data_IF_736438217859
#
_entry.id   IF_736438217859
#
_cell.length_a   1.000
_cell.length_b   1.000
_cell.length_c   1.000
_cell.angle_alpha   90.00
_cell.angle_beta   90.00
_cell.angle_gamma   90.00
#
_symmetry.space_group_name_H-M   'P 1'
#
loop_
_entity.id
_entity.type
_entity.pdbx_description
1 polymer ?
#
# COMPACT_ATOMS: atom_id res chain seq x y z
N UNK A 1 0.67 4.02 -58.99
CA UNK A 1 0.45 4.46 -58.38
C UNK A 1 -0.32 3.90 -57.06
N UNK A 2 0.52 2.85 -56.89
CA UNK A 2 0.02 1.33 -56.16
C UNK A 2 1.46 0.75 -55.00
N UNK A 3 2.24 1.07 -55.39
CA UNK A 3 3.82 0.97 -54.90
C UNK A 3 4.24 2.31 -53.84
N UNK A 4 3.75 3.45 -53.93
CA UNK A 4 4.22 4.38 -53.06
C UNK A 4 3.66 4.34 -51.85
N UNK A 5 2.36 3.90 -51.18
CA UNK A 5 1.61 3.84 -50.34
C UNK A 5 1.73 3.22 -49.40
N UNK A 6 2.74 1.94 -49.45
CA UNK A 6 3.53 0.92 -48.69
C UNK A 6 4.85 1.56 -48.31
N UNK A 7 5.22 2.63 -48.21
CA UNK A 7 6.53 3.12 -47.85
C UNK A 7 6.48 4.30 -46.79
N UNK A 8 5.22 4.50 -46.50
CA UNK A 8 4.67 5.44 -45.94
C UNK A 8 4.10 4.96 -44.61
N UNK A 9 3.99 3.70 -44.31
CA UNK A 9 3.51 3.26 -43.09
C UNK A 9 4.41 2.29 -41.98
N UNK A 10 5.72 2.74 -42.28
CA UNK A 10 6.68 1.89 -41.78
C UNK A 10 7.59 3.01 -40.95
N UNK A 11 7.35 4.18 -40.50
CA UNK A 11 7.93 5.39 -39.43
C UNK A 11 6.74 5.87 -38.48
N UNK A 12 6.01 5.19 -38.35
CA UNK A 12 4.87 6.15 -37.11
C UNK A 12 4.85 4.61 -36.03
N UNK A 13 6.41 4.15 -36.06
CA UNK A 13 6.53 2.84 -34.73
C UNK A 13 6.89 4.01 -33.57
N UNK A 14 5.82 4.86 -32.97
CA UNK A 14 6.57 5.21 -31.75
C UNK A 14 7.09 3.99 -30.79
N UNK A 15 8.66 4.09 -30.67
CA UNK A 15 8.42 3.00 -29.41
C UNK A 15 7.45 3.98 -28.55
N UNK A 16 6.55 2.33 -27.97
CA UNK A 16 6.08 2.43 -27.19
C UNK A 16 6.73 2.58 -25.69
N UNK A 17 6.88 4.05 -25.69
CA UNK A 17 7.34 3.96 -24.58
C UNK A 17 6.22 3.41 -23.04
N UNK A 18 6.63 1.94 -23.13
CA UNK A 18 6.09 1.49 -21.82
C UNK A 18 5.64 2.42 -20.49
N UNK A 19 4.96 2.55 -20.44
CA UNK A 19 4.69 4.16 -19.22
C UNK A 19 5.55 3.69 -18.02
N UNK A 20 6.25 4.42 -17.84
CA UNK A 20 7.54 3.69 -16.77
C UNK A 20 6.82 3.68 -15.20
N UNK A 21 5.57 4.32 -15.57
CA UNK A 21 5.08 4.51 -13.73
C UNK A 21 4.20 3.09 -13.68
N UNK A 22 4.02 2.66 -14.82
CA UNK A 22 2.97 1.55 -15.17
C UNK A 22 3.81 0.22 -14.91
N UNK A 23 5.03 0.47 -15.91
CA UNK A 23 6.20 -0.49 -15.24
C UNK A 23 6.72 -0.21 -13.68
N UNK A 24 6.93 0.84 -12.97
CA UNK A 24 7.23 1.48 -12.01
C UNK A 24 6.70 0.16 -10.63
N UNK A 25 5.05 0.66 -10.99
CA UNK A 25 3.98 0.27 -10.02
C UNK A 25 4.27 -1.27 -10.44
N UNK A 26 4.48 -2.44 -11.43
CA UNK A 26 4.46 -3.65 -11.06
C UNK A 26 5.35 -4.25 -11.06
N UNK A 27 6.73 -3.28 -10.83
CA UNK A 27 7.97 -3.88 -10.60
C UNK A 27 8.47 -3.72 -8.97
N UNK A 28 7.47 -2.81 -8.88
CA UNK A 28 7.43 -2.16 -6.92
C UNK A 28 6.70 -3.06 -6.44
N UNK A 29 5.91 -4.13 -7.32
CA UNK A 29 4.74 -5.44 -6.55
C UNK A 29 3.72 -4.80 -5.83
N UNK A 30 3.34 -3.91 -6.80
CA UNK A 30 2.00 -2.75 -5.72
C UNK A 30 0.32 -4.53 -6.38
N UNK A 31 0.51 -4.83 -7.32
CA UNK A 31 -0.29 -5.88 -7.99
C UNK A 31 -0.03 -7.27 -6.99
N UNK A 32 0.74 -7.19 -6.38
CA UNK A 32 0.59 -8.64 -5.38
C UNK A 32 0.48 -8.21 -3.97
N UNK A 33 1.00 -6.65 -3.39
CA UNK A 33 0.68 -5.78 -2.79
C UNK A 33 -0.80 -6.13 -2.38
N UNK A 34 -1.65 -5.52 -3.38
CA UNK A 34 -2.82 -5.42 -3.37
C UNK A 34 -3.45 -6.82 -3.30
N UNK A 35 -3.42 -8.43 -3.91
CA UNK A 35 -3.41 -8.99 -3.92
C UNK A 35 -3.70 -9.59 -2.41
N UNK A 36 -2.53 -9.60 -1.81
CA UNK A 36 -2.10 -10.20 -0.38
C UNK A 36 -3.13 -9.13 0.54
N UNK A 37 -3.36 -7.45 0.21
CA UNK A 37 -4.29 -6.97 1.41
C UNK A 37 -6.09 -7.21 1.30
N UNK A 38 -6.46 -7.86 -0.24
CA UNK A 38 -7.65 -8.73 -0.64
C UNK A 38 -7.68 -10.19 0.01
N UNK A 39 -6.58 -10.42 0.41
CA UNK A 39 -6.86 -11.98 1.14
C UNK A 39 -6.44 -11.97 2.12
N UNK A 40 -6.21 -10.36 3.33
CA UNK A 40 -5.95 -10.21 5.01
C UNK A 40 -7.50 -9.95 4.69
N UNK A 41 -8.26 -9.11 3.95
CA UNK A 41 -8.96 -8.58 4.28
C UNK A 41 -10.62 -9.34 4.15
N UNK A 42 -10.55 -10.17 3.12
CA UNK A 42 -11.52 -11.86 3.29
C UNK A 42 -11.60 -12.69 4.17
N UNK A 43 -9.92 -12.78 4.71
CA UNK A 43 -10.01 -13.65 5.84
C UNK A 43 -10.20 -13.16 7.65
N UNK A 44 -10.09 -11.55 7.17
CA UNK A 44 -10.54 -10.65 8.18
C UNK A 44 -12.37 -10.34 8.39
N UNK A 45 -13.22 -10.54 6.98
CA UNK A 45 -14.27 -10.65 6.96
C UNK A 45 -14.69 -12.03 7.54
N UNK A 46 -14.45 -13.04 6.67
CA UNK A 46 -14.28 -14.47 7.45
C UNK A 46 -14.65 -14.79 8.91
N UNK A 47 -13.86 -13.99 9.87
CA UNK A 47 -13.63 -14.10 11.14
C UNK A 47 -15.04 -13.04 11.89
N UNK A 48 -15.54 -12.35 11.24
CA UNK A 48 -16.81 -11.69 11.36
C UNK A 48 -18.10 -12.28 11.28
N UNK A 49 -18.11 -13.72 10.57
CA UNK A 49 -19.24 -14.00 10.11
C UNK A 49 -19.96 -14.50 10.89
N UNK A 50 -19.76 -15.41 12.51
CA UNK A 50 -20.53 -15.59 13.21
C UNK A 50 -20.73 -14.55 14.42
N UNK A 51 -19.99 -13.58 14.46
CA UNK A 51 -20.16 -12.93 15.51
C UNK A 51 -20.98 -11.58 14.95
N UNK A 52 -21.56 -11.51 13.82
CA UNK A 52 -22.50 -10.12 13.60
C UNK A 52 -24.03 -10.63 13.20
N UNK A 53 -24.95 -10.44 12.82
CA UNK A 53 -26.11 -10.55 12.60
C UNK A 53 -25.81 -10.60 11.04
N UNK A 54 -26.83 -11.57 10.44
CA UNK A 54 -26.68 -11.83 9.40
C UNK A 54 -26.80 -10.67 7.88
N UNK A 55 -27.66 -9.35 8.46
CA UNK A 55 -27.61 -8.68 7.68
C UNK A 55 -26.71 -7.34 7.58
N UNK A 56 -26.07 -7.22 8.90
CA UNK A 56 -25.13 -6.47 9.43
C UNK A 56 -23.72 -6.76 8.04
N UNK A 57 -23.45 -8.04 8.57
CA UNK A 57 -22.38 -9.19 7.96
C UNK A 57 -22.34 -8.66 6.47
N UNK A 58 -23.46 -9.17 5.86
CA UNK A 58 -23.75 -8.98 4.48
C UNK A 58 -23.65 -7.13 3.86
N UNK A 59 -23.98 -6.15 5.12
CA UNK A 59 -23.67 -4.47 4.09
C UNK A 59 -22.49 -4.34 4.70
N UNK A 60 -21.50 -5.24 5.50
CA UNK A 60 -19.99 -5.20 5.54
C UNK A 60 -18.99 -5.78 4.54
N UNK A 61 -19.70 -6.75 4.64
CA UNK A 61 -19.02 -7.68 2.79
C UNK A 61 -19.39 -6.59 1.94
N UNK A 62 -20.71 -6.61 1.28
CA UNK A 62 -20.71 -5.92 0.51
C UNK A 62 -20.19 -4.38 0.27
N UNK A 63 -20.37 -3.37 1.08
CA UNK A 63 -19.40 -2.07 0.94
C UNK A 63 -17.89 -2.93 1.17
N UNK A 64 -17.13 -3.21 2.01
CA UNK A 64 -16.26 -4.04 1.92
C UNK A 64 -15.69 -4.23 0.23
N UNK A 65 -16.17 -5.59 0.18
CA UNK A 65 -15.69 -5.47 -1.41
C UNK A 65 -15.89 -4.64 -2.90
N UNK A 66 -16.95 -3.74 -2.37
CA UNK A 66 -17.00 -2.80 -3.74
C UNK A 66 -15.94 -1.36 -3.66
N UNK A 67 -15.70 -1.03 -2.43
CA UNK A 67 -14.30 -0.05 -2.15
C UNK A 67 -13.55 -0.65 -2.70
N UNK A 68 -13.07 -2.08 -2.06
CA UNK A 68 -11.52 -2.80 -2.15
C UNK A 68 -11.66 -3.35 -3.36
N UNK A 69 -12.42 -3.25 -4.32
CA UNK A 69 -12.31 -3.90 -5.99
C UNK A 69 -11.36 -3.80 -5.89
N UNK A 70 -10.25 -4.86 -6.91
CA UNK A 70 -9.19 -4.57 -7.51
C UNK A 70 -8.55 -3.48 -8.57
N UNK A 71 -9.12 -3.60 -9.38
CA UNK A 71 -9.66 -3.03 -10.56
C UNK A 71 -9.46 -1.24 -10.16
N UNK A 72 -10.69 -1.05 -8.93
CA UNK A 72 -10.47 0.00 -8.92
C UNK A 72 -9.46 0.74 -7.73
N UNK A 73 -8.70 -0.27 -6.62
CA UNK A 73 -8.24 0.00 -6.09
C UNK A 73 -7.09 0.60 -6.96
N UNK A 74 -6.55 -0.22 -8.01
CA UNK A 74 -5.10 -0.27 -8.73
C UNK A 74 -5.28 1.51 -9.87
N UNK A 75 -6.28 1.44 -10.08
CA UNK A 75 -6.58 2.40 -11.01
C UNK A 75 -6.86 4.12 -10.03
N UNK A 76 -7.05 4.05 -9.12
CA UNK A 76 -6.95 5.33 -7.68
C UNK A 76 -5.46 5.70 -7.80
N UNK A 77 -4.84 4.46 -7.15
CA UNK A 77 -3.21 4.29 -7.27
C UNK A 77 -2.68 5.11 -8.18
N UNK A 78 -2.64 4.47 -9.30
CA UNK A 78 -1.71 4.73 -10.15
C UNK A 78 -2.28 6.21 -10.96
N UNK A 79 -3.30 6.46 -10.45
CA UNK A 79 -3.77 7.82 -11.03
C UNK A 79 -3.34 8.42 -10.29
N UNK A 80 -3.36 8.56 -8.80
CA UNK A 80 -3.27 9.22 -7.71
C UNK A 80 -1.42 9.56 -8.12
N UNK A 81 -1.01 9.10 -8.33
CA UNK A 81 0.74 8.15 -8.28
C UNK A 81 1.43 9.19 -9.88
N UNK A 82 0.45 8.96 -10.58
CA UNK A 82 0.60 9.89 -11.72
C UNK A 82 0.54 11.68 -11.20
N UNK A 83 -0.14 11.68 -10.82
CA UNK A 83 -0.22 13.50 -10.32
C UNK A 83 0.68 13.44 -9.45
N UNK A 84 1.14 12.73 -8.31
CA UNK A 84 2.28 13.24 -7.60
C UNK A 84 3.98 12.56 -7.25
N UNK A 85 3.90 11.55 -8.47
CA UNK A 85 5.47 10.97 -8.78
C UNK A 85 5.94 12.03 -9.83
N UNK A 86 6.98 13.12 -9.29
CA UNK A 86 6.92 14.01 -10.77
C UNK A 86 8.26 12.94 -11.82
N UNK A 87 8.85 12.14 -11.88
CA UNK A 87 9.62 11.25 -12.26
C UNK A 87 9.76 10.14 -12.13
N UNK A 88 9.28 9.20 -12.24
CA UNK A 88 9.25 7.20 -12.15
C UNK A 88 10.81 6.78 -12.38
N UNK A 89 11.58 7.38 -13.53
CA UNK A 89 12.71 6.75 -13.54
C UNK A 89 13.52 6.43 -12.83
N UNK A 90 13.66 7.09 -11.85
CA UNK A 90 14.65 7.16 -10.35
C UNK A 90 14.50 5.83 -9.96
N UNK A 91 13.28 5.42 -9.52
CA UNK A 91 12.25 4.37 -8.29
C UNK A 91 12.61 3.18 -9.03
N UNK A 92 11.86 3.37 -10.61
CA UNK A 92 12.34 1.91 -11.47
C UNK A 92 13.28 1.45 -11.69
N UNK A 93 14.09 2.64 -11.73
CA UNK A 93 15.76 1.82 -12.24
C UNK A 93 16.07 1.23 -10.89
N UNK A 94 16.00 1.47 -9.80
CA UNK A 94 16.22 1.09 -8.27
C UNK A 94 14.96 -0.13 -8.26
N UNK A 95 14.12 -0.32 -8.21
CA UNK A 95 13.42 -1.47 -7.92
C UNK A 95 14.04 -2.64 -9.37
N UNK A 96 14.67 -2.45 -10.39
CA UNK A 96 14.90 -3.56 -11.18
C UNK A 96 16.12 -3.46 -11.11
N UNK A 97 16.57 -3.00 -9.59
CA UNK A 97 18.27 -3.39 -9.63
C UNK A 97 18.34 -4.35 -8.69
N UNK A 98 19.18 -5.51 -8.74
CA UNK A 98 19.35 -6.90 -7.69
C UNK A 98 18.74 -6.68 -6.63
N UNK A 99 19.06 -5.37 -5.79
CA UNK A 99 18.92 -4.79 -4.70
C UNK A 99 17.45 -4.80 -4.10
N UNK A 100 16.81 -3.93 -5.46
CA UNK A 100 15.36 -4.01 -5.50
C UNK A 100 14.50 -4.63 -5.38
N UNK A 101 14.53 -5.54 -6.84
CA UNK A 101 14.09 -7.43 -6.36
C UNK A 101 13.80 -8.02 -4.71
N UNK A 102 15.12 -8.08 -4.59
CA UNK A 102 14.89 -8.46 -2.80
C UNK A 102 14.43 -7.72 -1.98
N UNK A 103 14.55 -6.45 -1.97
CA UNK A 103 13.55 -5.79 -1.31
C UNK A 103 11.90 -6.15 -1.43
N UNK A 104 11.81 -5.80 -2.32
CA UNK A 104 10.16 -6.42 -3.13
C UNK A 104 9.94 -7.59 -2.83
N UNK A 105 10.75 -8.49 -3.03
CA UNK A 105 10.53 -10.21 -2.73
C UNK A 105 10.61 -9.95 -1.10
N UNK A 106 11.06 -9.83 -0.33
CA UNK A 106 11.08 -9.85 1.07
C UNK A 106 9.68 -9.01 1.56
N UNK A 107 9.50 -8.16 1.34
CA UNK A 107 8.31 -7.42 1.55
C UNK A 107 7.05 -8.42 1.17
N UNK A 108 6.80 -8.74 -0.24
CA UNK A 108 5.81 -9.47 -0.61
C UNK A 108 5.88 -10.89 0.46
N UNK A 109 7.36 -11.68 0.70
CA UNK A 109 7.39 -12.57 1.57
C UNK A 109 6.53 -12.06 2.73
N UNK A 110 6.55 -10.94 2.97
CA UNK A 110 6.28 -10.46 4.60
C UNK A 110 4.76 -10.25 5.32
N UNK A 111 4.58 -9.82 3.64
CA UNK A 111 2.58 -9.75 3.42
C UNK A 111 1.78 -10.84 3.19
N UNK A 112 2.36 -12.04 2.94
CA UNK A 112 1.84 -13.22 2.32
C UNK A 112 1.01 -13.78 3.61
N UNK A 113 -0.32 -14.29 2.92
CA UNK A 113 -1.24 -14.94 4.20
C UNK A 113 -0.88 -15.54 4.74
N UNK A 114 -0.06 -16.89 4.68
CA UNK A 114 0.68 -17.62 5.74
C UNK A 114 1.54 -16.64 6.21
N UNK A 115 2.49 -16.21 6.38
CA UNK A 115 3.02 -15.08 7.48
C UNK A 115 2.67 -14.53 7.91
N UNK A 116 1.55 -14.19 7.62
CA UNK A 116 0.38 -12.83 8.52
C UNK A 116 -0.13 -14.15 9.17
N UNK A 117 -0.72 -15.15 8.36
CA UNK A 117 -1.46 -16.59 9.76
C UNK A 117 -0.16 -16.81 10.62
N UNK A 118 0.67 -16.90 10.31
CA UNK A 118 2.27 -17.29 11.16
C UNK A 118 2.57 -15.98 12.37
N UNK A 119 2.28 -15.06 12.46
CA UNK A 119 2.71 -14.09 13.06
C UNK A 119 1.64 -13.89 13.35
N UNK A 120 0.39 -13.56 13.68
CA UNK A 120 -0.90 -13.38 14.12
C UNK A 120 -0.78 -12.55 15.58
N UNK A 121 -0.08 -13.48 16.31
CA UNK A 121 0.49 -13.10 18.12
C UNK A 121 1.70 -11.98 17.91
N UNK A 122 2.23 -11.39 16.99
CA UNK A 122 2.79 -10.77 16.97
C UNK A 122 4.55 -10.99 15.76
N UNK A 123 5.62 -10.54 15.83
CA UNK A 123 6.87 -11.06 15.55
C UNK A 123 7.58 -11.64 16.29
N UNK A 124 8.48 -12.46 16.01
CA UNK A 124 9.29 -12.72 16.83
C UNK A 124 10.30 -11.50 17.36
N UNK A 125 11.22 -11.44 18.20
CA UNK A 125 12.28 -10.17 18.50
C UNK A 125 13.31 -10.68 17.97
N UNK A 126 13.84 -9.75 17.03
CA UNK A 126 15.04 -10.17 16.26
C UNK A 126 16.19 -8.97 16.87
N UNK A 127 17.16 -9.68 17.71
CA UNK A 127 18.94 -8.78 18.19
C UNK A 127 19.28 -8.67 16.85
N UNK A 128 19.59 -7.43 17.08
CA UNK A 128 20.73 -7.52 15.61
C UNK A 128 22.02 -6.32 16.26
N UNK A 129 22.86 -6.69 15.39
CA UNK A 129 24.00 -5.50 15.55
C UNK A 129 23.96 -3.91 15.99
N UNK A 130 24.63 -3.44 16.48
CA UNK A 130 24.34 -1.85 16.13
C UNK A 130 24.13 -1.42 15.11
N UNK A 131 24.87 -1.70 14.44
CA UNK A 131 24.65 -0.81 12.88
C UNK A 131 23.46 -1.34 11.70
N UNK A 132 23.28 -2.39 12.12
CA UNK A 132 21.69 -3.08 11.79
C UNK A 132 21.04 -2.17 12.53
N UNK A 133 21.14 -1.78 13.60
CA UNK A 133 19.69 -1.17 14.19
C UNK A 133 20.05 0.24 13.89
N UNK A 134 21.03 1.02 13.70
CA UNK A 134 21.25 2.19 12.67
C UNK A 134 20.96 1.96 11.79
N UNK A 135 20.88 1.26 10.81
CA UNK A 135 20.39 1.22 9.45
C UNK A 135 18.76 0.97 9.53
N UNK A 136 18.33 0.25 10.24
CA UNK A 136 16.48 0.42 10.42
C UNK A 136 16.29 1.48 11.31
N UNK A 137 16.62 2.54 11.89
CA UNK A 137 16.22 3.44 12.40
C UNK A 137 16.31 4.61 11.73
N UNK A 138 16.88 4.45 10.89
CA UNK A 138 17.60 5.15 9.04
C UNK A 138 15.77 4.56 8.55
N UNK A 139 15.79 3.80 7.93
CA UNK A 139 14.60 3.26 7.43
C UNK A 139 13.36 3.35 7.84
N UNK A 140 13.14 3.41 9.05
CA UNK A 140 11.87 3.40 9.76
C UNK A 140 11.67 4.91 9.78
N UNK A 141 12.18 6.09 9.96
CA UNK A 141 12.46 7.69 9.18
C UNK A 141 12.00 8.02 7.86
N UNK A 142 13.06 6.98 7.13
CA UNK A 142 12.82 7.61 5.61
C UNK A 142 11.74 6.95 4.79
N UNK A 143 10.75 5.47 5.33
CA UNK A 143 9.96 4.74 4.76
C UNK A 143 8.27 5.45 5.70
N UNK A 144 7.59 5.91 4.90
CA UNK A 144 6.32 5.94 5.74
C UNK A 144 5.31 4.74 6.16
N UNK A 145 6.07 3.79 6.96
CA UNK A 145 5.38 2.76 6.81
C UNK A 145 4.10 2.85 7.92
N UNK A 146 4.58 3.78 9.09
CA UNK A 146 3.55 4.05 10.48
C UNK A 146 2.29 4.85 9.67
N UNK A 147 2.55 5.69 8.71
CA UNK A 147 1.32 6.35 8.17
C UNK A 147 0.73 5.37 6.86
N UNK A 148 1.18 4.20 6.28
CA UNK A 148 0.72 3.23 5.29
C UNK A 148 -0.08 2.56 6.43
N UNK A 149 0.60 2.14 7.47
CA UNK A 149 -0.41 1.00 8.53
C UNK A 149 -1.32 1.64 9.24
N UNK A 150 -1.49 3.24 9.07
CA UNK A 150 -3.20 3.88 9.90
C UNK A 150 -4.00 3.75 8.90
N UNK A 151 -3.21 4.22 7.48
CA UNK A 151 -4.01 4.38 6.53
C UNK A 151 -4.96 3.34 6.07
N UNK A 152 -4.35 1.94 5.92
CA UNK A 152 -4.86 0.53 5.83
C UNK A 152 -5.86 0.12 7.20
N UNK A 153 -5.44 0.52 8.33
CA UNK A 153 -6.89 0.45 9.42
C UNK A 153 -7.82 1.29 9.69
N UNK A 154 -7.44 2.90 9.48
CA UNK A 154 -8.23 3.45 9.20
C UNK A 154 -9.78 3.21 8.00
N UNK A 155 -8.90 2.62 6.75
CA UNK A 155 -9.99 2.45 5.72
C UNK A 155 -10.65 1.22 5.86
N UNK A 156 -10.43 0.12 6.33
CA UNK A 156 -10.87 -1.12 6.85
C UNK A 156 -12.06 -0.60 8.29
N UNK A 157 -11.96 0.43 8.90
CA UNK A 157 -12.43 0.83 10.00
C UNK A 157 -14.02 1.84 9.22
N UNK A 158 -13.29 2.71 8.20
CA UNK A 158 -14.59 3.45 7.21
C UNK A 158 -15.26 2.36 6.70
N UNK A 159 -14.93 1.87 6.31
CA UNK A 159 -16.10 0.66 5.78
C UNK A 159 -16.68 0.00 6.53
N UNK A 160 -16.79 -0.37 7.95
CA UNK A 160 -17.82 -0.84 9.06
C UNK A 160 -18.53 0.39 9.56
N UNK A 161 -17.92 1.63 9.58
CA UNK A 161 -18.96 2.80 10.16
C UNK A 161 -19.88 3.04 8.81
N UNK A 162 -19.40 3.30 7.31
CA UNK A 162 -20.20 3.16 6.42
C UNK A 162 -21.36 2.39 6.66
N UNK A 163 -21.21 1.35 6.65
CA UNK A 163 -22.18 -0.30 6.59
C UNK A 163 -23.05 -0.13 7.53
N UNK A 164 -22.66 0.38 9.01
CA UNK A 164 -23.71 0.77 9.55
C UNK A 164 -24.43 1.90 9.70
N UNK A 165 -23.59 3.30 9.09
CA UNK A 165 -24.55 4.28 8.73
C UNK A 165 -25.74 3.81 8.12
N UNK A 166 -25.26 2.86 6.64
CA UNK A 166 -26.19 2.80 5.97
C UNK A 166 -27.73 1.96 6.18
N UNK A 167 -27.46 1.24 7.34
CA UNK A 167 -28.46 0.98 7.75
C UNK A 167 -29.30 1.30 8.90
N UNK A 168 -28.56 2.30 9.50
CA UNK A 168 -29.33 2.95 10.65
C UNK A 168 -29.02 4.49 10.27
N UNK A 169 -29.92 4.63 9.29
CA UNK A 169 -29.96 6.50 8.75
C UNK A 169 -30.02 7.57 10.40
N UNK A 170 -29.08 8.27 10.46
CA UNK A 170 -28.97 9.14 11.41
C UNK A 170 -28.34 9.01 12.98
N UNK A 171 -27.32 7.80 12.82
CA UNK A 171 -26.64 7.79 13.96
C UNK A 171 -25.53 7.93 14.02
N UNK A 172 -24.28 8.87 12.81
CA UNK A 172 -23.55 9.38 12.70
C UNK A 172 -23.36 10.88 11.70
N UNK A 173 -23.94 11.40 12.85
CA UNK A 173 -23.50 12.99 12.14
C UNK A 173 -22.41 13.17 11.88
N UNK A 174 -22.15 13.77 10.47
CA UNK A 174 -20.96 13.65 9.41
C UNK A 174 -19.92 15.13 9.88
N UNK A 175 -20.00 15.45 10.48
CA UNK A 175 -18.97 16.46 11.07
C UNK A 175 -18.21 16.15 12.16
N UNK A 176 -18.65 15.73 13.41
CA UNK A 176 -17.79 15.28 14.64
C UNK A 176 -17.43 13.84 14.11
N UNK A 177 -16.97 13.22 13.14
CA UNK A 177 -16.57 12.12 13.15
C UNK A 177 -14.99 12.10 13.06
N UNK A 178 -14.69 13.56 11.89
CA UNK A 178 -13.37 14.10 11.67
C UNK A 178 -12.40 13.99 12.75
N UNK A 179 -12.29 14.41 13.70
CA UNK A 179 -11.69 15.16 14.23
C UNK A 179 -11.00 13.66 15.28
N UNK A 180 -12.55 12.84 15.42
CA UNK A 180 -12.23 11.79 16.06
C UNK A 180 -11.08 10.95 15.44
N UNK A 181 -11.44 10.57 13.95
CA UNK A 181 -10.47 9.72 12.99
C UNK A 181 -9.19 10.41 13.18
N UNK A 182 -9.08 11.69 13.05
CA UNK A 182 -7.58 12.54 13.18
C UNK A 182 -6.87 11.95 14.84
N UNK A 183 -7.34 11.94 15.99
CA UNK A 183 -7.19 11.51 16.62
C UNK A 183 -6.65 9.66 17.17
N UNK A 184 -7.50 9.02 16.05
CA UNK A 184 -7.69 7.75 16.01
C UNK A 184 -6.09 7.55 15.52
N UNK A 185 -5.60 8.46 13.81
CA UNK A 185 -4.62 8.04 13.23
C UNK A 185 -3.63 7.88 13.92
N UNK A 186 -2.96 9.13 14.60
CA UNK A 186 -2.34 10.05 15.62
C UNK A 186 -1.97 8.57 16.51
N UNK A 187 -3.10 8.22 17.50
CA UNK A 187 -2.70 7.20 18.38
C UNK A 187 -1.86 5.37 17.45
N UNK A 188 -2.72 5.27 16.30
CA UNK A 188 -2.28 4.05 15.62
C UNK A 188 -0.80 4.53 14.91
N UNK A 189 -0.12 5.21 14.68
CA UNK A 189 0.68 5.57 14.17
C UNK A 189 1.83 5.86 15.42
N UNK A 190 1.44 5.93 17.20
CA UNK A 190 2.29 5.78 17.98
C UNK A 190 2.69 4.28 17.75
N UNK A 191 1.00 3.78 18.11
CA UNK A 191 1.41 2.16 18.11
C UNK A 191 2.14 1.04 17.30
N UNK A 192 2.12 1.98 15.86
CA UNK A 192 2.52 1.23 14.87
C UNK A 192 4.28 1.41 14.96
N UNK A 193 4.69 2.41 15.47
CA UNK A 193 6.00 3.29 15.01
C UNK A 193 6.62 2.29 17.00
N UNK A 194 6.29 1.73 17.39
CA UNK A 194 6.99 0.86 18.88
C UNK A 194 7.26 -0.24 18.58
N UNK A 195 6.47 -0.51 17.14
CA UNK A 195 6.90 -2.51 16.66
C UNK A 195 7.36 -1.99 15.57
N UNK A 196 7.78 -0.59 14.62
CA UNK A 196 8.29 -0.92 13.52
C UNK A 196 9.77 -0.89 13.04
N UNK A 197 10.67 -0.72 14.24
CA UNK A 197 12.30 -0.73 14.09
C UNK A 197 11.98 -2.86 14.51
N UNK A 198 11.22 -3.64 14.57
CA UNK A 198 11.26 -5.00 14.60
C UNK A 198 10.53 -5.64 13.63
N UNK A 199 10.16 -5.03 12.94
CA UNK A 199 9.35 -5.16 11.86
C UNK A 199 9.98 -5.06 10.53
N UNK A 200 10.96 -3.79 10.60
CA UNK A 200 11.71 -3.82 9.68
C UNK A 200 12.65 -4.71 9.63
N UNK A 201 13.24 -4.75 10.85
CA UNK A 201 14.41 -6.03 11.44
C UNK A 201 13.75 -7.58 10.72
N UNK A 202 12.82 -7.53 11.23
CA UNK A 202 11.99 -8.90 10.62
C UNK A 202 11.52 -9.05 9.37
N UNK A 203 11.14 -7.91 8.18
CA UNK A 203 11.45 -8.28 6.45
C UNK A 203 12.41 -8.21 6.37
N UNK A 204 13.47 -7.86 6.58
CA UNK A 204 14.72 -7.37 5.69
C UNK A 204 16.01 -8.09 6.26
N UNK A 205 15.30 -8.56 7.56
CA UNK A 205 16.67 -9.96 7.93
C UNK A 205 17.67 -10.66 6.91
N UNK A 206 17.29 -10.96 5.89
CA UNK A 206 18.26 -11.63 4.78
C UNK A 206 18.91 -10.75 3.60
N UNK A 207 18.87 -9.55 3.91
CA UNK A 207 19.67 -8.30 3.32
C UNK A 207 20.61 -8.46 4.33
N UNK A 208 21.93 -8.06 3.83
CA UNK A 208 23.34 -7.77 4.48
C UNK A 208 23.36 -6.63 4.74
N UNK A 209 24.21 -6.37 6.02
CA UNK A 209 24.45 -4.61 5.96
C UNK A 209 24.43 -3.23 4.91
N UNK A 210 25.78 -3.88 4.30
CA UNK A 210 25.86 -3.44 2.81
C UNK A 210 24.16 -2.63 2.07
N UNK A 211 23.75 -4.00 1.96
CA UNK A 211 22.66 -3.41 1.08
C UNK A 211 21.41 -3.25 1.69
N UNK A 212 21.44 -2.79 3.26
CA UNK A 212 20.49 -2.05 3.92
C UNK A 212 21.12 -0.90 3.61
N UNK A 213 22.16 -0.51 3.73
CA UNK A 213 22.73 0.46 3.76
C UNK A 213 22.93 1.06 2.50
N UNK A 214 22.78 0.57 1.48
CA UNK A 214 22.36 1.02 -0.09
C UNK A 214 21.09 1.35 -0.20
N UNK A 215 20.18 0.61 0.61
CA UNK A 215 18.75 0.60 0.48
C UNK A 215 18.13 2.07 1.05
N UNK A 216 18.91 2.32 2.39
CA UNK A 216 18.72 3.59 3.27
C UNK A 216 19.53 4.38 2.45
N UNK A 217 20.59 4.85 1.76
CA UNK A 217 20.82 5.47 0.82
C UNK A 217 19.73 6.03 -0.20
N UNK A 218 19.42 5.41 -0.93
CA UNK A 218 18.17 5.16 -1.61
C UNK A 218 17.14 6.07 -0.92
N UNK A 219 16.19 5.36 0.02
CA UNK A 219 15.32 5.61 0.67
C UNK A 219 15.35 7.03 1.21
N UNK A 220 16.48 7.64 1.74
CA UNK A 220 16.95 9.19 2.15
C UNK A 220 17.61 10.13 1.14
N UNK A 221 17.71 9.30 -0.68
CA UNK A 221 17.75 10.04 -1.52
C UNK A 221 16.24 11.09 -2.05
N UNK A 222 16.66 12.25 -2.45
CA UNK A 222 15.70 13.15 -2.99
C UNK A 222 14.41 12.07 -4.24
N UNK A 223 15.06 11.46 -5.00
CA UNK A 223 14.08 10.49 -5.73
C UNK A 223 13.07 9.56 -4.96
N UNK A 224 14.00 8.90 -3.91
CA UNK A 224 13.57 7.98 -2.79
C UNK A 224 12.14 8.52 -1.98
N UNK A 225 12.88 9.34 -1.52
CA UNK A 225 11.43 10.31 -0.79
C UNK A 225 10.18 10.86 -1.95
N UNK A 226 10.72 11.30 -2.63
CA UNK A 226 9.53 11.90 -3.69
C UNK A 226 8.70 10.20 -4.01
N UNK A 227 9.27 9.01 -4.71
CA UNK A 227 8.75 7.98 -4.63
C UNK A 227 7.53 7.49 -3.02
N UNK A 228 8.59 7.45 -2.62
CA UNK A 228 7.55 7.11 -0.80
C UNK A 228 6.81 7.77 -0.90
N UNK A 229 6.92 9.43 -0.48
CA UNK A 229 5.72 10.46 -0.60
C UNK A 229 4.37 10.10 -1.59
N UNK A 230 4.68 10.03 -3.07
CA UNK A 230 3.53 9.20 -4.24
C UNK A 230 3.04 8.12 -3.70
N UNK A 231 3.99 6.99 -3.11
CA UNK A 231 3.66 5.85 -2.87
C UNK A 231 2.44 6.12 -1.21
N UNK A 232 2.97 6.64 -0.45
CA UNK A 232 1.65 7.04 0.30
C UNK A 232 0.83 7.81 -0.04
N UNK A 233 0.27 8.06 -1.05
CA UNK A 233 -0.48 8.62 -1.45
C UNK A 233 -1.30 7.99 -1.98
N UNK A 234 -0.72 7.38 -3.06
CA UNK A 234 -1.19 6.17 -3.70
C UNK A 234 -2.10 5.28 -3.03
N UNK A 235 -1.07 4.49 -2.06
CA UNK A 235 -2.50 3.93 -0.62
C UNK A 235 -3.78 4.93 -0.36
N UNK A 236 -3.52 5.60 0.08
CA UNK A 236 -4.24 6.39 0.60
C UNK A 236 -5.56 6.52 -0.39
N UNK A 237 -5.20 6.61 -1.78
CA UNK A 237 -6.46 6.77 -2.96
C UNK A 237 -6.57 5.27 -3.66
N UNK A 238 -5.81 4.51 -3.51
CA UNK A 238 -6.21 3.09 -3.34
C UNK A 238 -7.12 2.43 -2.82
N UNK A 239 -7.28 2.91 -1.23
CA UNK A 239 -8.19 2.17 -0.31
C UNK A 239 -9.14 3.44 -0.26
N UNK A 240 -9.29 4.86 -0.84
CA UNK A 240 -10.01 5.45 -0.45
C UNK A 240 -10.62 6.13 0.68
N UNK A 241 -9.14 6.16 1.56
CA UNK A 241 -9.35 6.83 2.69
C UNK A 241 -10.32 8.06 3.12
N UNK A 242 -11.27 8.13 3.99
CA UNK A 242 -11.87 9.33 4.19
C UNK A 242 -13.30 9.63 3.12
N UNK A 243 -13.80 8.38 2.38
CA UNK A 243 -14.59 8.69 1.40
C UNK A 243 -15.37 7.58 1.91
N UNK A 244 -16.48 8.12 1.65
CA UNK A 244 -17.71 7.20 1.89
C UNK A 244 -18.03 6.28 0.51
N UNK A 245 -18.59 5.18 0.34
CA UNK A 245 -18.80 3.88 -0.17
C UNK A 245 -19.25 4.58 -1.50
N UNK A 246 -20.20 5.63 -1.05
CA UNK A 246 -21.62 5.98 -1.65
C UNK A 246 -20.83 6.39 -2.95
N UNK A 247 -19.81 7.43 -2.46
CA UNK A 247 -19.56 8.70 -3.42
C UNK A 247 -18.33 8.10 -4.15
N UNK A 248 -18.05 6.70 -4.25
CA UNK A 248 -17.45 5.83 -5.06
C UNK A 248 -18.03 5.29 -6.47
N UNK A 249 -19.39 5.07 -6.36
CA UNK A 249 -20.25 4.42 -7.28
C UNK A 249 -20.59 5.68 -8.26
N UNK A 250 -20.45 6.51 -8.20
CA UNK A 250 -20.32 7.72 -9.40
C UNK A 250 -19.79 7.88 -9.93
#
# INVERSE_FOLDING_TARGET
>A
MRRLFLLLMMFCTLPAWADNLDDLFTTAGWPEQRAHFVDALTAAQERYRNNLPPAVYQALVNNSNQRFAPDAMDRRAKEKMRNTLPDPVPALTFFQSPLGRRIVAAELLATRRDQLAKHAQGLPRIEASATRQLLINHLSRALPAREAGAEVTLAIAGVAADSLSSMIPGLLGGGQAQGMLDGQRQRLMEQIAGELDNTLLYVYRDLSDPELEEFVTFAESPDGKAYYLAALAAIRAGLAVGQSTSSLAQ
#
